data_IF_248075715289
#
_entry.id   IF_248075715289
#
_cell.length_a   1.000
_cell.length_b   1.000
_cell.length_c   1.000
_cell.angle_alpha   90.00
_cell.angle_beta   90.00
_cell.angle_gamma   90.00
#
_symmetry.space_group_name_H-M   'P 1'
#
loop_
_entity.id
_entity.type
_entity.pdbx_description
1 polymer ?
#
# COMPACT_ATOMS: atom_id res chain seq x y z
N UNK A 1 15.24 -47.14 25.17
CA UNK A 1 15.31 -45.43 25.92
C UNK A 1 15.30 -45.16 24.48
N UNK A 2 14.70 -44.54 24.41
CA UNK A 2 14.59 -43.53 22.83
C UNK A 2 14.74 -42.25 22.90
N UNK A 3 15.84 -41.89 23.27
CA UNK A 3 16.17 -40.19 23.47
C UNK A 3 15.20 -39.48 22.55
N UNK A 4 14.17 -38.52 23.13
CA UNK A 4 13.15 -38.23 22.49
C UNK A 4 14.03 -36.69 22.05
N UNK A 5 13.90 -37.01 21.02
CA UNK A 5 14.72 -35.82 19.93
C UNK A 5 14.25 -34.69 20.23
N UNK A 6 15.00 -33.99 20.88
CA UNK A 6 14.14 -32.14 21.58
C UNK A 6 13.52 -31.55 20.18
N UNK A 7 12.32 -30.95 19.88
CA UNK A 7 12.17 -29.83 18.68
C UNK A 7 13.09 -29.29 18.36
N UNK A 8 14.02 -28.68 18.93
CA UNK A 8 15.20 -27.95 18.65
C UNK A 8 16.21 -28.48 17.73
N UNK A 9 15.83 -29.47 18.20
CA UNK A 9 17.54 -30.32 17.08
C UNK A 9 17.00 -30.55 15.46
N UNK A 10 15.31 -30.90 15.54
CA UNK A 10 15.09 -31.28 14.00
C UNK A 10 15.11 -30.12 12.98
N UNK A 11 15.57 -29.89 12.16
CA UNK A 11 15.93 -29.00 11.04
C UNK A 11 14.51 -28.78 10.82
N UNK A 12 13.91 -27.44 10.12
CA UNK A 12 12.48 -27.13 9.80
C UNK A 12 12.31 -28.00 8.78
N UNK A 13 11.19 -28.95 7.77
CA UNK A 13 10.78 -29.56 6.63
C UNK A 13 9.87 -30.04 7.16
N UNK A 14 9.39 -31.31 6.43
CA UNK A 14 8.61 -32.42 6.50
C UNK A 14 8.42 -33.19 7.88
N UNK A 15 9.62 -33.68 8.62
CA UNK A 15 9.89 -34.20 9.66
C UNK A 15 9.04 -33.19 11.26
N UNK A 16 9.87 -32.23 11.19
CA UNK A 16 9.70 -31.06 11.80
C UNK A 16 8.00 -31.05 11.97
N UNK A 17 7.59 -30.59 10.98
CA UNK A 17 6.11 -30.21 10.80
C UNK A 17 5.36 -31.29 10.82
N UNK A 18 5.24 -32.65 10.90
CA UNK A 18 4.57 -33.90 10.93
C UNK A 18 4.67 -34.14 12.54
N UNK A 19 5.42 -33.88 13.50
CA UNK A 19 6.00 -34.03 14.78
C UNK A 19 4.98 -32.98 15.23
N UNK A 20 5.34 -31.45 14.93
CA UNK A 20 3.73 -30.36 15.57
C UNK A 20 2.80 -30.57 14.93
N UNK A 21 2.58 -30.83 13.99
CA UNK A 21 0.86 -31.34 13.52
C UNK A 21 0.33 -32.51 14.57
N UNK A 22 1.49 -33.48 15.20
CA UNK A 22 0.76 -34.08 16.53
C UNK A 22 0.87 -34.13 17.35
N UNK A 23 1.37 -32.51 17.90
CA UNK A 23 1.13 -32.01 19.03
C UNK A 23 -0.25 -31.56 19.69
N UNK A 24 -0.77 -31.70 20.18
CA UNK A 24 -1.92 -30.82 21.13
C UNK A 24 -1.42 -30.00 22.21
N UNK A 25 -1.22 -28.80 22.01
CA UNK A 25 -0.12 -27.88 23.11
C UNK A 25 -1.48 -27.83 24.41
N UNK A 26 -2.92 -28.22 24.26
CA UNK A 26 -3.45 -28.13 26.02
C UNK A 26 -3.24 -29.39 26.89
N UNK A 27 -2.24 -30.63 26.00
CA UNK A 27 -1.90 -31.59 26.67
C UNK A 27 -0.44 -31.16 26.86
N UNK A 28 0.18 -30.26 27.27
CA UNK A 28 1.83 -29.76 27.54
C UNK A 28 1.39 -29.12 28.77
N UNK A 29 2.25 -29.77 29.53
CA UNK A 29 1.40 -29.17 31.49
C UNK A 29 2.83 -28.02 31.62
N UNK A 30 4.28 -28.23 31.15
CA UNK A 30 5.13 -26.96 31.29
C UNK A 30 5.23 -25.75 30.19
N UNK A 31 4.90 -24.65 30.70
CA UNK A 31 5.26 -23.70 29.95
C UNK A 31 6.37 -23.72 29.01
N UNK A 32 7.90 -23.86 29.50
CA UNK A 32 8.82 -24.33 28.88
C UNK A 32 8.47 -24.77 27.16
N UNK A 33 7.68 -26.17 26.98
CA UNK A 33 7.72 -27.26 26.01
C UNK A 33 6.62 -26.09 25.43
N UNK A 34 5.90 -25.85 25.83
CA UNK A 34 4.92 -24.49 25.00
C UNK A 34 5.53 -23.87 23.97
N UNK A 35 6.59 -23.48 24.44
CA UNK A 35 7.25 -22.11 24.08
C UNK A 35 8.46 -22.61 23.26
N UNK A 36 8.86 -24.08 23.00
CA UNK A 36 9.46 -24.91 22.17
C UNK A 36 8.84 -25.33 20.62
N UNK A 37 7.48 -25.79 21.14
CA UNK A 37 6.60 -25.82 20.34
C UNK A 37 6.33 -24.28 19.21
N UNK A 38 6.74 -23.42 20.29
CA UNK A 38 6.32 -22.02 19.23
C UNK A 38 7.32 -21.63 18.47
N UNK A 39 8.58 -21.87 18.91
CA UNK A 39 9.75 -21.90 18.33
C UNK A 39 9.83 -22.63 17.30
N UNK A 40 9.73 -23.91 17.33
CA UNK A 40 9.50 -25.16 16.31
C UNK A 40 8.80 -24.60 14.98
N UNK A 41 7.21 -23.51 15.89
CA UNK A 41 6.65 -23.00 14.31
C UNK A 41 7.01 -21.64 13.30
N UNK A 42 8.19 -21.03 14.49
CA UNK A 42 8.62 -20.10 14.05
C UNK A 42 9.59 -20.37 13.15
N UNK A 43 10.41 -21.19 13.31
CA UNK A 43 11.05 -22.24 12.47
C UNK A 43 10.75 -22.52 10.98
N UNK A 44 9.64 -23.00 11.06
CA UNK A 44 8.95 -23.45 10.02
C UNK A 44 8.53 -22.49 9.16
N UNK A 45 7.92 -21.62 9.69
CA UNK A 45 7.39 -20.21 8.78
C UNK A 45 8.97 -19.69 8.22
N UNK A 46 9.95 -19.40 8.95
CA UNK A 46 10.58 -18.98 8.21
C UNK A 46 11.72 -20.29 6.73
N UNK A 47 11.18 -21.08 7.11
CA UNK A 47 11.97 -22.22 6.06
C UNK A 47 11.03 -22.04 5.10
N UNK A 48 9.59 -21.94 5.34
CA UNK A 48 8.35 -21.42 4.32
C UNK A 48 8.44 -20.23 3.36
N UNK A 49 8.98 -19.50 3.96
CA UNK A 49 9.23 -17.85 3.31
C UNK A 49 10.62 -18.39 2.53
N UNK A 50 11.94 -18.95 3.24
CA UNK A 50 12.73 -19.62 1.95
C UNK A 50 12.27 -20.03 0.97
N UNK A 51 11.83 -20.81 0.90
CA UNK A 51 10.75 -21.56 -0.34
C UNK A 51 10.60 -21.27 -0.84
N UNK A 52 9.23 -19.72 -0.67
CA UNK A 52 8.43 -19.05 -1.47
C UNK A 52 9.21 -17.86 -2.28
N UNK A 53 10.36 -17.33 -1.59
CA UNK A 53 11.32 -16.72 -2.02
C UNK A 53 11.90 -17.28 -3.10
N UNK A 54 12.52 -18.09 -3.01
CA UNK A 54 13.16 -18.95 -4.02
C UNK A 54 12.44 -18.91 -4.91
N UNK A 55 11.22 -19.97 -4.54
CA UNK A 55 10.25 -19.32 -6.11
C UNK A 55 9.68 -18.40 -6.98
N UNK A 56 9.61 -17.31 -5.77
CA UNK A 56 9.45 -15.74 -6.42
C UNK A 56 10.76 -15.22 -7.40
N UNK A 57 11.97 -15.35 -6.94
CA UNK A 57 13.37 -15.52 -7.35
C UNK A 57 13.35 -16.18 -8.91
N UNK A 58 12.77 -17.52 -9.00
CA UNK A 58 12.63 -18.34 -10.53
C UNK A 58 11.97 -17.57 -11.09
N UNK A 59 10.54 -17.11 -10.56
CA UNK A 59 9.64 -17.03 -11.61
C UNK A 59 10.19 -15.79 -12.57
N UNK A 60 11.06 -14.51 -11.31
CA UNK A 60 10.98 -12.93 -12.13
C UNK A 60 12.02 -13.44 -13.13
N UNK A 61 13.49 -14.70 -13.04
CA UNK A 61 13.68 -14.66 -13.60
C UNK A 61 13.65 -15.66 -15.11
N UNK A 62 12.77 -16.34 -15.15
CA UNK A 62 11.62 -16.65 -16.55
C UNK A 62 12.00 -15.55 -17.71
N UNK A 63 11.89 -15.92 -18.76
CA UNK A 63 11.69 -15.76 -19.77
C UNK A 63 10.48 -15.38 -20.19
N UNK A 64 9.49 -13.90 -20.62
CA UNK A 64 8.09 -13.97 -20.64
C UNK A 64 7.62 -14.38 -22.04
N UNK A 65 7.13 -15.81 -21.46
CA UNK A 65 6.85 -17.20 -22.48
C UNK A 65 5.61 -17.23 -22.59
N UNK A 66 5.09 -16.33 -23.44
CA UNK A 66 2.83 -17.61 -23.70
C UNK A 66 3.34 -17.90 -25.20
N UNK A 67 3.59 -19.08 -25.22
CA UNK A 67 3.84 -20.07 -26.65
C UNK A 67 4.57 -19.37 -27.12
N UNK A 68 5.44 -18.46 -27.52
CA UNK A 68 6.57 -18.09 -28.39
C UNK A 68 7.71 -18.48 -27.76
N UNK A 69 8.86 -18.35 -28.27
CA UNK A 69 10.26 -18.36 -28.44
C UNK A 69 10.71 -16.98 -27.72
N UNK A 70 11.69 -17.17 -27.60
CA UNK A 70 12.57 -15.64 -27.31
C UNK A 70 12.55 -14.90 -28.27
N UNK A 71 13.11 -15.57 -29.36
CA UNK A 71 13.11 -15.15 -31.03
C UNK A 71 11.90 -15.08 -31.48
N UNK A 72 11.34 -15.51 -31.68
CA UNK A 72 9.82 -15.79 -32.43
C UNK A 72 9.46 -14.12 -31.83
N UNK A 73 9.32 -14.68 -30.70
CA UNK A 73 8.74 -12.99 -29.94
C UNK A 73 9.24 -11.83 -30.19
N UNK A 74 10.89 -11.68 -30.59
CA UNK A 74 11.63 -10.46 -30.85
C UNK A 74 11.47 -10.36 -32.71
N UNK A 75 11.02 -11.53 -33.17
CA UNK A 75 10.81 -10.93 -34.67
C UNK A 75 9.50 -10.37 -34.95
N UNK A 76 8.62 -10.68 -33.86
CA UNK A 76 7.33 -10.23 -34.12
C UNK A 76 6.85 -9.12 -33.11
N UNK A 77 7.26 -8.54 -32.84
CA UNK A 77 7.00 -7.39 -31.43
C UNK A 77 8.62 -6.36 -31.31
N UNK A 78 9.38 -6.85 -32.07
CA UNK A 78 10.82 -5.90 -32.32
C UNK A 78 11.38 -6.30 -31.19
N UNK A 79 12.52 -5.18 -30.48
CA UNK A 79 13.42 -4.74 -29.37
C UNK A 79 12.13 -5.87 -28.06
N UNK A 80 11.41 -4.91 -28.07
CA UNK A 80 10.55 -5.32 -26.92
C UNK A 80 10.31 -6.38 -27.05
N UNK A 81 10.28 -7.56 -27.79
CA UNK A 81 9.83 -9.24 -27.76
C UNK A 81 10.65 -10.18 -26.81
N UNK A 82 12.21 -9.05 -25.94
CA UNK A 82 13.03 -9.73 -25.17
C UNK A 82 13.05 -8.75 -24.06
N UNK A 83 12.43 -8.30 -23.64
CA UNK A 83 11.76 -7.66 -22.59
C UNK A 83 11.63 -8.97 -21.27
N UNK A 84 12.38 -9.36 -20.76
CA UNK A 84 12.40 -9.76 -19.23
C UNK A 84 10.98 -9.18 -18.60
N UNK A 85 9.77 -10.13 -18.01
CA UNK A 85 8.65 -9.36 -17.21
C UNK A 85 8.84 -8.15 -16.52
N UNK A 86 8.23 -7.34 -17.74
CA UNK A 86 8.33 -5.89 -17.24
C UNK A 86 7.63 -5.79 -15.85
N UNK A 87 6.93 -6.57 -15.45
CA UNK A 87 5.98 -5.99 -14.29
C UNK A 87 6.25 -7.97 -13.55
N UNK A 88 7.12 -8.38 -12.73
CA UNK A 88 6.37 -9.66 -12.59
C UNK A 88 6.06 -9.95 -10.69
N UNK A 89 6.30 -8.36 -10.07
CA UNK A 89 5.46 -8.36 -8.96
C UNK A 89 4.07 -7.38 -9.27
N UNK A 90 3.27 -7.34 -10.08
CA UNK A 90 1.95 -7.46 -10.99
C UNK A 90 1.28 -8.37 -10.46
N UNK A 91 2.31 -9.63 -11.37
CA UNK A 91 1.22 -10.79 -11.64
C UNK A 91 1.60 -11.65 -10.05
N UNK A 92 2.28 -11.54 -9.36
CA UNK A 92 2.57 -11.91 -8.13
C UNK A 92 1.11 -10.81 -6.91
N UNK A 93 1.16 -9.82 -6.92
CA UNK A 93 0.38 -9.29 -6.44
C UNK A 93 -1.09 -9.68 -6.61
N UNK A 94 -1.29 -9.80 -8.22
CA UNK A 94 -2.89 -10.30 -8.59
C UNK A 94 -2.73 -11.95 -8.07
N UNK A 95 -2.08 -12.60 -8.05
CA UNK A 95 -2.23 -13.96 -7.81
C UNK A 95 -2.23 -14.00 -6.33
N UNK A 96 -1.85 -13.59 -5.38
CA UNK A 96 -1.80 -13.25 -3.95
C UNK A 96 -2.86 -13.18 -3.58
N UNK A 97 -3.97 -12.21 -4.16
CA UNK A 97 -4.51 -10.55 -3.69
C UNK A 97 -3.89 -9.83 -2.57
N UNK A 98 -2.28 -9.49 -3.02
CA UNK A 98 -2.09 -8.41 -1.93
C UNK A 98 -1.70 -7.33 -2.83
N UNK A 99 -0.84 -6.24 -2.14
CA UNK A 99 -1.19 -5.20 -2.55
C UNK A 99 0.08 -5.10 -3.88
N UNK A 100 0.48 -3.94 -4.18
CA UNK A 100 1.19 -4.55 -5.41
C UNK A 100 3.20 -3.52 -4.31
N UNK A 101 2.85 -3.12 -3.26
CA UNK A 101 3.82 -2.47 -2.59
C UNK A 101 4.22 -3.98 -1.70
N UNK A 102 3.05 -4.64 -1.31
CA UNK A 102 3.83 -5.89 -0.59
C UNK A 102 4.29 -7.02 -1.66
N UNK A 103 3.52 -7.08 -3.26
CA UNK A 103 4.30 -8.01 -4.02
C UNK A 103 5.95 -7.49 -4.35
N UNK A 104 5.91 -6.06 -4.53
CA UNK A 104 7.32 -5.52 -4.73
C UNK A 104 8.15 -6.19 -3.75
N UNK A 105 7.84 -5.42 -2.19
CA UNK A 105 8.71 -6.33 -1.10
C UNK A 105 9.33 -7.69 -1.47
N UNK A 106 8.17 -8.21 -1.63
CA UNK A 106 8.50 -9.93 -1.62
C UNK A 106 9.70 -10.53 -2.86
N UNK A 107 9.54 -9.83 -4.09
CA UNK A 107 10.35 -9.70 -5.09
C UNK A 107 11.74 -8.79 -5.06
N UNK A 108 11.93 -7.87 -4.36
CA UNK A 108 13.10 -7.72 -4.22
C UNK A 108 13.93 -8.37 -3.51
N UNK A 109 13.41 -8.77 -2.19
CA UNK A 109 13.47 -9.69 -0.84
C UNK A 109 14.48 -10.72 -2.11
N UNK A 110 13.34 -11.30 -2.37
CA UNK A 110 13.95 -12.73 -3.51
C UNK A 110 15.14 -12.90 -3.89
N UNK A 111 15.20 -11.67 -4.60
CA UNK A 111 16.21 -11.47 -6.02
C UNK A 111 17.37 -10.96 -4.77
N UNK A 112 17.37 -10.14 -4.03
CA UNK A 112 18.65 -10.00 -2.80
C UNK A 112 19.40 -11.13 -2.56
N UNK A 113 18.29 -12.18 -1.71
CA UNK A 113 18.55 -13.14 -1.29
C UNK A 113 19.45 -14.16 -2.16
N UNK A 114 19.54 -14.09 -3.90
CA UNK A 114 20.25 -14.57 -4.45
C UNK A 114 21.65 -14.17 -4.49
N UNK A 115 22.01 -13.39 -4.27
CA UNK A 115 23.35 -12.87 -3.84
C UNK A 115 23.92 -13.22 -2.63
N UNK A 116 22.87 -12.68 -1.53
CA UNK A 116 23.12 -13.32 -0.26
C UNK A 116 23.06 -14.29 0.67
N UNK A 117 23.49 -15.50 0.35
CA UNK A 117 23.52 -17.08 -0.05
C UNK A 117 23.21 -17.74 1.16
N UNK A 118 24.25 -16.87 2.39
CA UNK A 118 24.89 -17.48 3.59
C UNK A 118 23.11 -16.64 4.39
N UNK A 119 22.73 -15.54 4.05
CA UNK A 119 21.40 -15.08 4.59
C UNK A 119 20.44 -16.01 4.26
N UNK A 120 20.10 -16.47 2.83
CA UNK A 120 19.16 -17.23 2.64
C UNK A 120 19.04 -18.39 3.05
N UNK A 121 20.57 -18.89 3.55
CA UNK A 121 20.87 -20.68 4.13
C UNK A 121 20.04 -20.37 5.52
N UNK A 122 20.44 -19.40 6.16
CA UNK A 122 20.04 -18.83 7.82
C UNK A 122 18.21 -18.74 7.75
N UNK A 123 18.04 -18.26 7.16
CA UNK A 123 16.64 -18.38 6.80
C UNK A 123 15.82 -19.51 6.36
N UNK A 124 16.42 -20.43 5.50
CA UNK A 124 15.84 -21.85 5.34
C UNK A 124 15.86 -22.97 6.35
N UNK A 125 17.11 -22.22 7.46
CA UNK A 125 17.19 -23.14 8.32
C UNK A 125 16.48 -22.70 9.60
N UNK A 126 15.63 -21.35 9.83
CA UNK A 126 15.42 -20.79 10.82
C UNK A 126 16.06 -20.25 11.82
N UNK A 127 17.41 -20.34 11.76
CA UNK A 127 18.07 -18.90 12.71
C UNK A 127 17.64 -17.91 12.29
N UNK A 128 17.30 -17.31 10.92
CA UNK A 128 16.78 -16.06 11.21
C UNK A 128 15.14 -15.93 10.79
N UNK A 129 14.43 -14.80 11.46
CA UNK A 129 13.35 -14.87 10.24
C UNK A 129 13.33 -13.64 8.93
N UNK A 130 12.05 -13.91 8.42
CA UNK A 130 11.82 -12.67 7.02
C UNK A 130 12.44 -11.44 7.37
N UNK A 131 12.07 -10.96 8.48
CA UNK A 131 12.00 -9.64 8.81
C UNK A 131 13.51 -9.41 9.01
N UNK A 132 14.59 -10.32 9.78
CA UNK A 132 15.61 -9.91 10.16
C UNK A 132 16.79 -10.66 8.29
N UNK A 133 16.43 -11.29 7.44
CA UNK A 133 16.70 -11.44 6.54
C UNK A 133 16.86 -10.44 5.53
N UNK A 134 15.01 -9.78 5.87
CA UNK A 134 15.23 -8.11 4.80
C UNK A 134 16.38 -7.14 5.62
N UNK A 135 16.34 -7.51 6.63
CA UNK A 135 17.08 -6.33 7.34
C UNK A 135 18.40 -6.52 7.36
N UNK A 136 19.08 -7.23 6.76
CA UNK A 136 20.41 -7.70 6.45
C UNK A 136 20.94 -7.53 5.01
N UNK A 137 19.14 -7.90 3.81
CA UNK A 137 19.65 -7.85 2.75
C UNK A 137 19.17 -5.93 2.23
N UNK A 138 18.69 -5.28 3.04
CA UNK A 138 18.87 -4.17 2.95
C UNK A 138 19.23 -2.88 3.19
N UNK A 139 19.96 -3.86 4.14
CA UNK A 139 21.57 -3.04 4.47
C UNK A 139 23.24 -3.35 3.89
N UNK A 140 22.97 -4.45 2.87
CA UNK A 140 23.86 -4.91 2.03
C UNK A 140 23.60 -4.52 0.63
N UNK A 141 21.84 -3.79 0.31
CA UNK A 141 21.84 -3.79 -1.19
C UNK A 141 22.77 -2.66 -2.03
N UNK A 142 23.56 -2.07 -0.74
CA UNK A 142 24.10 -1.07 -2.10
C UNK A 142 25.94 -1.13 -1.77
N UNK A 143 26.17 -2.18 -1.24
CA UNK A 143 26.90 -2.85 -1.27
C UNK A 143 27.82 -3.60 -2.94
N UNK A 144 29.41 -3.79 -2.83
CA UNK A 144 29.44 -4.48 -3.99
C UNK A 144 29.37 -6.02 -3.46
N UNK A 145 29.76 -6.98 -4.16
CA UNK A 145 29.16 -8.59 -3.84
C UNK A 145 30.13 -9.05 -2.68
N UNK A 146 31.13 -8.74 -2.42
CA UNK A 146 32.31 -9.06 -1.86
C UNK A 146 31.82 -8.54 -0.71
N UNK A 147 31.92 -6.99 -0.97
CA UNK A 147 31.70 -5.84 0.62
C UNK A 147 30.70 -6.79 1.72
N UNK A 148 29.73 -6.89 0.81
CA UNK A 148 28.39 -7.52 0.72
C UNK A 148 28.38 -9.14 2.04
N UNK A 149 28.90 -9.92 1.31
CA UNK A 149 29.68 -11.52 2.18
C UNK A 149 30.05 -10.84 2.86
N UNK A 150 31.07 -10.20 3.09
CA UNK A 150 32.15 -9.60 4.19
C UNK A 150 30.42 -9.42 5.16
N UNK A 151 30.04 -8.03 4.93
CA UNK A 151 29.11 -7.68 5.83
C UNK A 151 28.16 -8.67 6.76
N UNK A 152 27.87 -9.99 6.09
CA UNK A 152 26.59 -10.66 5.75
C UNK A 152 27.31 -11.87 6.50
N UNK A 153 28.66 -12.34 6.61
CA UNK A 153 29.29 -12.87 7.69
C UNK A 153 29.33 -12.12 9.15
N UNK A 154 29.85 -10.85 9.53
CA UNK A 154 29.91 -10.60 10.55
C UNK A 154 28.56 -10.15 11.21
N UNK A 155 27.39 -10.15 10.71
CA UNK A 155 25.98 -9.94 11.51
C UNK A 155 25.08 -11.22 11.56
N UNK A 156 25.43 -12.47 10.47
CA UNK A 156 24.90 -13.47 10.82
C UNK A 156 25.37 -14.44 12.08
N UNK A 157 26.68 -14.09 12.45
CA UNK A 157 27.20 -15.07 13.48
C UNK A 157 26.26 -14.32 14.91
N UNK A 158 25.57 -13.32 15.39
CA UNK A 158 24.58 -13.10 16.09
C UNK A 158 23.18 -12.58 15.82
N UNK A 159 22.79 -13.01 14.81
CA UNK A 159 21.22 -12.53 14.18
C UNK A 159 20.85 -13.15 14.69
N UNK A 160 20.94 -14.71 15.31
CA UNK A 160 19.85 -15.76 15.83
C UNK A 160 19.30 -14.91 17.14
N UNK A 161 20.52 -14.47 17.84
CA UNK A 161 20.12 -14.34 19.31
C UNK A 161 19.87 -11.94 19.39
N UNK A 162 19.86 -11.63 18.28
CA UNK A 162 19.27 -10.54 18.37
C UNK A 162 17.44 -10.32 17.83
N UNK A 163 17.00 -9.27 18.34
CA UNK A 163 15.67 -8.43 17.71
C UNK A 163 16.18 -7.79 16.81
N UNK A 164 14.92 -7.94 15.92
CA UNK A 164 14.94 -7.49 14.23
C UNK A 164 16.04 -5.83 14.64
N UNK A 165 15.52 -5.11 15.48
CA UNK A 165 15.64 -3.49 15.79
C UNK A 165 17.04 -3.37 16.07
N UNK A 166 17.68 -4.47 17.14
CA UNK A 166 19.24 -4.84 17.44
C UNK A 166 20.22 -4.56 15.84
N UNK A 167 19.75 -6.02 15.32
CA UNK A 167 20.38 -6.74 14.06
C UNK A 167 19.99 -5.31 13.06
N UNK A 168 19.33 -4.82 12.72
CA UNK A 168 19.16 -3.57 12.04
C UNK A 168 20.19 -2.35 12.38
N UNK A 169 20.36 -2.29 13.85
CA UNK A 169 21.90 -1.41 14.26
C UNK A 169 23.08 -1.57 13.32
N UNK A 170 23.76 -3.00 14.23
CA UNK A 170 24.61 -3.75 13.50
C UNK A 170 24.76 -3.86 12.05
N UNK A 171 23.77 -4.34 11.38
CA UNK A 171 24.00 -4.35 9.75
C UNK A 171 24.56 -2.88 9.54
N UNK A 172 23.35 -2.08 9.90
CA UNK A 172 24.06 -0.50 9.61
C UNK A 172 25.64 -0.31 9.66
N UNK A 173 26.03 -0.32 10.69
CA UNK A 173 26.91 0.16 11.32
C UNK A 173 28.18 -0.96 10.78
N UNK A 174 27.83 -2.10 10.17
CA UNK A 174 28.91 -3.14 9.30
C UNK A 174 29.04 -2.24 8.15
N UNK A 175 27.88 -2.00 7.24
CA UNK A 175 27.79 -1.58 6.25
C UNK A 175 28.55 -0.13 6.20
N UNK A 176 28.21 0.72 7.08
CA UNK A 176 29.04 2.10 6.49
C UNK A 176 30.31 1.91 7.21
N UNK A 177 30.86 0.51 8.13
CA UNK A 177 32.48 0.65 8.43
C UNK A 177 32.67 0.16 7.12
N UNK A 178 32.41 -0.82 6.62
CA UNK A 178 32.88 -1.58 5.31
C UNK A 178 33.10 -0.92 3.93
N UNK A 179 32.17 0.61 4.07
CA UNK A 179 32.15 1.40 2.62
C UNK A 179 31.81 3.03 3.47
N UNK A 180 32.85 3.58 3.92
CA UNK A 180 32.14 4.97 4.48
C UNK A 180 32.26 5.66 3.17
N UNK A 181 32.47 6.02 2.22
CA UNK A 181 32.63 6.69 1.28
C UNK A 181 30.82 6.62 0.47
N UNK A 182 30.70 5.38 -0.36
CA UNK A 182 29.50 5.43 -0.75
C UNK A 182 27.99 5.48 0.53
N UNK A 183 28.82 5.75 1.64
CA UNK A 183 27.47 5.29 2.82
C UNK A 183 27.70 7.10 2.76
N UNK A 184 28.42 7.96 2.48
CA UNK A 184 28.36 9.00 2.64
C UNK A 184 27.49 9.76 1.63
N UNK A 185 27.90 9.22 -0.15
CA UNK A 185 27.20 9.70 -1.00
C UNK A 185 25.44 8.93 -0.66
N UNK A 186 25.44 7.92 -0.49
CA UNK A 186 23.67 7.27 -0.22
C UNK A 186 22.99 8.44 0.62
N UNK A 187 23.90 9.19 1.71
CA UNK A 187 22.77 10.24 2.40
C UNK A 187 22.97 11.74 2.23
N UNK A 188 23.56 11.56 1.25
CA UNK A 188 23.50 12.86 0.16
C UNK A 188 22.25 12.93 -0.36
N UNK A 189 22.05 11.70 -1.38
CA UNK A 189 21.25 11.32 -2.03
C UNK A 189 20.24 11.27 -1.31
N UNK A 190 19.81 10.45 -0.49
CA UNK A 190 18.85 10.05 0.59
C UNK A 190 17.90 11.63 0.90
N UNK A 191 18.86 12.91 0.79
CA UNK A 191 18.50 13.80 1.70
C UNK A 191 17.24 14.46 0.06
N UNK A 192 17.71 14.15 -0.63
CA UNK A 192 16.95 14.49 -2.07
C UNK A 192 15.30 14.04 -1.84
N UNK A 193 15.31 12.74 -1.60
CA UNK A 193 14.04 11.75 -1.36
C UNK A 193 13.00 12.44 -0.18
N UNK A 194 13.65 13.21 0.52
CA UNK A 194 12.65 13.60 1.66
C UNK A 194 11.21 14.33 1.22
N UNK A 195 10.13 14.04 1.65
CA UNK A 195 8.59 13.85 1.41
C UNK A 195 8.03 13.53 2.52
N UNK A 196 6.96 14.12 2.74
CA UNK A 196 5.41 13.76 3.15
C UNK A 196 4.93 12.92 2.85
N UNK A 197 4.08 12.21 3.35
CA UNK A 197 2.82 11.28 2.57
C UNK A 197 1.54 11.12 3.91
N UNK A 198 0.35 11.19 3.54
CA UNK A 198 -0.72 10.82 4.34
C UNK A 198 -0.94 9.08 3.48
N UNK A 199 -1.37 8.96 5.06
CA UNK A 199 -2.25 6.77 5.05
C UNK A 199 -3.27 6.91 5.96
N UNK A 200 -4.46 6.99 5.13
CA UNK A 200 -5.73 6.59 5.89
C UNK A 200 -4.91 5.79 7.02
N UNK A 201 -6.02 5.53 8.32
CA UNK A 201 -5.95 4.55 9.25
C UNK A 201 -7.45 4.83 9.67
N UNK A 202 -8.08 3.06 10.31
CA UNK A 202 -9.31 2.95 10.81
C UNK A 202 -9.83 3.99 11.88
N UNK A 203 -11.20 4.11 11.98
CA UNK A 203 -11.58 4.73 13.26
C UNK A 203 -11.25 6.28 12.95
N UNK A 204 -11.33 6.78 11.31
CA UNK A 204 -11.61 7.99 11.18
C UNK A 204 -10.35 8.62 11.65
N UNK A 205 -9.11 7.77 11.66
CA UNK A 205 -7.57 8.21 11.84
C UNK A 205 -6.80 8.04 10.35
N UNK A 206 -5.57 9.05 10.21
CA UNK A 206 -4.86 9.01 9.51
C UNK A 206 -3.18 9.03 10.22
N UNK A 207 -2.04 8.56 9.09
CA UNK A 207 -0.95 9.11 9.90
C UNK A 207 -0.20 10.17 8.64
N UNK A 208 0.17 11.01 8.81
CA UNK A 208 1.11 11.96 8.30
C UNK A 208 2.70 11.42 8.45
N UNK A 209 3.13 10.98 7.25
CA UNK A 209 4.89 10.57 7.42
C UNK A 209 5.61 11.16 6.94
N UNK A 210 6.58 12.04 7.54
CA UNK A 210 7.47 13.05 6.86
C UNK A 210 9.16 12.41 7.12
N UNK A 211 9.41 11.84 6.28
CA UNK A 211 10.97 11.59 5.83
C UNK A 211 11.75 13.28 5.65
N UNK A 212 12.96 13.10 6.55
CA UNK A 212 13.70 13.70 6.62
C UNK A 212 15.38 13.19 7.26
N UNK A 213 16.49 14.52 7.05
CA UNK A 213 17.60 14.13 7.78
C UNK A 213 17.40 14.04 9.15
N UNK A 214 18.14 12.83 9.60
CA UNK A 214 17.75 12.01 10.83
C UNK A 214 18.14 13.26 12.39
N UNK A 215 18.63 14.36 12.00
CA UNK A 215 19.21 15.42 12.83
C UNK A 215 17.74 16.56 12.99
N UNK A 216 17.36 16.89 11.60
CA UNK A 216 16.02 17.71 11.47
C UNK A 216 14.65 17.02 12.42
N UNK A 217 14.50 15.37 11.59
CA UNK A 217 13.91 14.79 12.52
C UNK A 217 13.86 14.58 14.10
N UNK A 218 14.88 14.72 14.65
CA UNK A 218 15.68 14.93 16.10
C UNK A 218 14.93 16.32 16.38
N UNK A 219 15.53 17.20 16.25
CA UNK A 219 14.72 18.37 16.33
C UNK A 219 13.52 18.60 16.52
N UNK A 220 12.80 18.16 15.48
CA UNK A 220 10.95 18.08 15.46
C UNK A 220 10.50 17.58 16.49
N UNK A 221 11.11 16.28 16.82
CA UNK A 221 10.49 15.11 18.14
C UNK A 221 10.93 15.76 19.42
N UNK A 222 12.39 16.32 19.70
CA UNK A 222 12.55 16.84 20.59
C UNK A 222 11.93 17.95 21.38
N UNK A 223 11.57 19.33 19.94
CA UNK A 223 10.43 20.38 20.42
C UNK A 223 9.30 19.65 21.09
N UNK A 224 8.74 19.01 19.73
CA UNK A 224 7.11 18.71 20.65
C UNK A 224 7.40 17.82 21.70
N UNK A 225 8.39 17.37 22.23
CA UNK A 225 8.90 16.78 23.56
C UNK A 225 8.64 17.26 24.47
N UNK A 226 9.78 18.72 24.40
CA UNK A 226 10.09 19.57 25.74
C UNK A 226 8.57 20.51 26.16
N UNK A 227 7.53 20.59 24.51
CA UNK A 227 6.55 21.35 24.81
C UNK A 227 5.55 20.60 25.23
N UNK A 228 5.34 19.37 24.99
CA UNK A 228 4.44 18.34 25.96
C UNK A 228 5.17 18.12 27.66
N UNK A 229 6.53 17.91 27.90
CA UNK A 229 6.57 17.82 29.17
C UNK A 229 6.32 19.52 29.73
N UNK A 230 6.62 20.33 29.05
CA UNK A 230 6.23 21.23 29.86
C UNK A 230 4.70 21.55 30.16
N UNK A 231 3.92 21.48 29.38
CA UNK A 231 2.24 21.34 29.67
C UNK A 231 1.84 20.57 30.57
N UNK A 232 2.57 19.46 30.63
CA UNK A 232 2.58 18.20 31.84
C UNK A 232 2.67 18.59 33.65
N UNK A 233 3.84 19.71 33.29
CA UNK A 233 4.15 20.08 34.44
C UNK A 233 4.00 21.48 34.70
N UNK A 234 3.17 22.27 34.07
CA UNK A 234 2.31 23.12 34.40
C UNK A 234 0.99 22.77 35.35
N UNK A 235 0.65 21.16 35.45
CA UNK A 235 -0.46 20.82 36.13
C UNK A 235 -2.04 21.24 35.28
N UNK A 236 -2.53 20.27 35.50
CA UNK A 236 -4.23 20.17 35.33
C UNK A 236 -4.37 19.50 33.89
N UNK A 237 -3.36 19.03 33.17
CA UNK A 237 -3.38 18.37 31.75
C UNK A 237 -3.71 16.92 31.71
N UNK A 238 -4.79 16.54 31.42
CA UNK A 238 -5.50 15.23 31.00
C UNK A 238 -4.67 14.70 30.34
N UNK A 239 -4.14 14.91 29.06
CA UNK A 239 -4.03 14.29 27.88
C UNK A 239 -2.30 14.14 28.18
N UNK A 240 -2.30 12.56 27.52
CA UNK A 240 -0.80 11.70 27.56
C UNK A 240 0.07 12.68 27.11
N UNK A 241 1.24 11.99 26.73
CA UNK A 241 2.54 12.83 26.42
C UNK A 241 2.23 12.64 24.53
N UNK A 242 2.28 11.59 24.44
CA UNK A 242 1.58 11.51 22.74
C UNK A 242 0.81 11.85 21.94
N UNK A 243 -0.46 12.69 22.83
CA UNK A 243 -1.58 13.35 22.39
C UNK A 243 -1.01 14.51 22.68
N UNK A 244 -0.02 15.65 23.37
CA UNK A 244 0.48 16.11 23.34
C UNK A 244 1.13 16.97 22.53
N UNK A 245 2.14 16.14 22.05
CA UNK A 245 2.89 16.23 20.93
C UNK A 245 1.99 16.02 19.53
N UNK A 246 1.08 15.10 19.12
CA UNK A 246 0.18 15.54 18.07
C UNK A 246 -0.59 16.93 17.84
N UNK A 247 -0.42 17.08 19.06
CA UNK A 247 -1.96 18.59 19.08
C UNK A 247 -0.57 19.56 18.82
N UNK A 248 0.56 19.57 19.66
CA UNK A 248 1.33 20.66 19.04
C UNK A 248 1.83 20.94 17.78
N UNK A 249 2.13 19.62 16.93
CA UNK A 249 2.22 19.69 15.89
C UNK A 249 1.43 20.06 14.97
N UNK A 250 -0.02 19.96 15.40
CA UNK A 250 -0.66 20.87 14.30
C UNK A 250 -1.14 22.25 14.63
N UNK A 251 -0.75 22.87 15.69
CA UNK A 251 -0.28 24.44 15.93
C UNK A 251 -0.14 25.17 14.44
N UNK A 252 1.12 24.51 13.93
CA UNK A 252 1.83 25.83 13.37
C UNK A 252 1.06 25.95 12.14
N UNK A 253 0.08 24.61 11.65
CA UNK A 253 -0.61 24.56 10.47
C UNK A 253 -2.02 25.17 10.84
N UNK A 254 -2.81 25.08 11.48
CA UNK A 254 -3.55 25.95 12.23
C UNK A 254 -3.64 27.20 11.61
N UNK A 255 -2.77 27.85 12.79
CA UNK A 255 -1.79 29.33 12.39
C UNK A 255 -1.87 29.42 10.79
N UNK A 256 -1.33 28.63 9.78
CA UNK A 256 -0.53 28.56 8.49
C UNK A 256 -2.62 29.10 7.23
N UNK A 257 -3.19 28.02 8.07
CA UNK A 257 -4.59 28.27 7.35
C UNK A 257 -5.24 29.20 7.76
N UNK A 258 -5.49 30.00 9.04
CA UNK A 258 -5.91 31.29 9.55
C UNK A 258 -5.12 31.86 8.82
N UNK A 259 -3.93 32.27 8.47
CA UNK A 259 -2.88 33.39 8.46
C UNK A 259 -2.97 34.03 6.53
N UNK A 260 -3.32 32.43 6.08
CA UNK A 260 -3.31 32.20 4.53
C UNK A 260 -1.67 32.13 4.26
N UNK A 261 -0.73 32.55 5.14
CA UNK A 261 0.95 32.42 4.60
C UNK A 261 1.59 31.42 5.78
N UNK A 262 2.35 29.88 5.11
CA UNK A 262 3.10 29.20 6.09
C UNK A 262 4.36 30.34 6.49
N UNK A 263 4.63 30.12 7.65
CA UNK A 263 6.09 30.55 8.82
C UNK A 263 7.30 29.80 8.10
N UNK A 264 8.29 29.86 7.74
CA UNK A 264 9.33 28.78 7.42
C UNK A 264 10.79 29.89 6.99
N UNK A 265 11.55 29.13 6.50
CA UNK A 265 12.85 29.63 5.38
C UNK A 265 12.54 30.48 4.32
N UNK A 266 11.21 30.35 3.86
CA UNK A 266 10.45 31.08 3.00
C UNK A 266 9.26 31.32 3.37
N UNK A 267 8.76 32.48 3.54
CA UNK A 267 7.41 32.63 4.09
C UNK A 267 6.79 32.35 2.57
N UNK A 268 5.54 31.32 2.29
CA UNK A 268 4.91 31.29 1.51
C UNK A 268 3.94 30.88 1.21
N UNK A 269 2.98 32.27 0.55
CA UNK A 269 1.95 31.91 0.60
C UNK A 269 0.73 30.91 -0.14
N UNK A 270 0.06 30.55 0.26
CA UNK A 270 -0.48 29.27 0.48
C UNK A 270 -1.61 29.04 -1.01
N UNK A 271 -1.73 28.73 -1.64
CA UNK A 271 -2.38 28.54 -2.92
C UNK A 271 -3.80 27.79 -2.88
N UNK A 272 -4.38 28.73 -1.78
CA UNK A 272 -6.07 28.49 -1.77
C UNK A 272 -6.81 28.44 -2.85
N UNK A 273 -7.58 26.93 -3.17
CA UNK A 273 -8.51 26.53 -4.88
C UNK A 273 -7.63 26.33 -5.70
N UNK A 274 -6.06 25.99 -6.00
CA UNK A 274 -5.62 25.48 -6.28
C UNK A 274 -4.96 23.90 -5.88
N UNK A 275 -6.22 22.92 -5.88
CA UNK A 275 -6.58 21.52 -5.67
C UNK A 275 -6.37 21.26 -4.09
N UNK A 276 -7.30 21.87 -3.60
CA UNK A 276 -7.84 20.87 -2.61
C UNK A 276 -6.92 21.44 -1.38
N UNK A 277 -5.98 22.34 -1.04
CA UNK A 277 -5.54 23.05 -0.16
C UNK A 277 -6.68 23.38 0.97
N UNK A 278 -6.65 22.63 2.48
CA UNK A 278 -7.78 22.26 3.19
C UNK A 278 -9.41 22.14 2.71
N UNK A 279 -9.49 21.48 2.08
CA UNK A 279 -10.76 20.85 1.28
C UNK A 279 -10.80 19.96 1.44
N UNK A 280 -11.24 19.14 2.55
CA UNK A 280 -11.99 17.59 2.23
C UNK A 280 -12.92 17.56 1.82
N UNK A 281 -13.22 16.51 0.76
CA UNK A 281 -13.95 16.44 -0.10
C UNK A 281 -15.03 15.49 0.44
N UNK A 282 -16.35 15.44 0.84
CA UNK A 282 -17.16 14.39 2.26
C UNK A 282 -18.32 14.06 0.97
N UNK A 283 -18.74 12.77 1.10
CA UNK A 283 -20.02 12.37 0.39
C UNK A 283 -20.44 11.62 1.72
N UNK A 284 -21.96 12.72 1.79
CA UNK A 284 -23.10 12.06 2.71
C UNK A 284 -24.04 12.01 2.41
N UNK A 285 -24.84 11.00 2.44
CA UNK A 285 -25.97 10.29 2.69
C UNK A 285 -27.04 11.23 3.18
N UNK A 286 -27.91 11.80 1.72
CA UNK A 286 -29.08 12.85 2.35
C UNK A 286 -29.72 12.55 3.54
N UNK A 287 -30.11 11.08 3.65
CA UNK A 287 -30.79 10.56 5.44
C UNK A 287 -29.63 10.76 6.99
N UNK A 288 -28.46 11.21 6.21
CA UNK A 288 -27.54 11.41 7.76
C UNK A 288 -27.70 12.72 7.81
N UNK A 289 -27.51 13.51 6.89
CA UNK A 289 -27.86 15.23 6.91
C UNK A 289 -29.16 15.66 7.58
N UNK A 290 -30.39 14.64 7.25
CA UNK A 290 -31.38 15.10 7.82
C UNK A 290 -31.41 14.00 9.19
N UNK A 291 -30.53 13.58 9.76
CA UNK A 291 -31.04 12.90 10.93
C UNK A 291 -31.75 11.47 10.55
N UNK A 292 -32.03 11.16 9.97
CA UNK A 292 -32.49 10.08 10.12
C UNK A 292 -32.22 8.41 9.78
N UNK A 293 -31.15 8.81 9.58
CA UNK A 293 -29.93 6.93 9.25
C UNK A 293 -28.85 7.59 10.04
N UNK A 294 -27.72 6.15 10.21
CA UNK A 294 -26.33 6.74 11.01
C UNK A 294 -25.27 5.74 9.93
N UNK A 295 -26.02 5.63 8.34
CA UNK A 295 -25.01 4.84 8.18
C UNK A 295 -23.49 5.63 7.50
N UNK A 296 -22.66 5.33 6.89
CA UNK A 296 -21.58 6.38 7.00
C UNK A 296 -21.32 6.83 5.76
N UNK A 297 -20.36 8.34 5.86
CA UNK A 297 -20.26 8.84 4.89
C UNK A 297 -19.20 8.35 3.84
N UNK A 298 -18.20 9.08 3.13
CA UNK A 298 -17.24 8.82 2.16
C UNK A 298 -16.16 10.20 2.12
N UNK A 299 -15.64 9.87 3.02
CA UNK A 299 -14.00 10.58 2.93
C UNK A 299 -13.16 10.89 1.60
N UNK A 300 -13.24 11.47 0.50
CA UNK A 300 -12.30 11.37 -0.41
C UNK A 300 -11.02 11.42 -0.36
N UNK A 301 -10.19 9.77 -0.52
CA UNK A 301 -8.70 9.81 -0.30
C UNK A 301 -8.25 8.89 1.37
N UNK A 302 -9.59 9.11 2.16
CA UNK A 302 -9.59 8.45 3.32
C UNK A 302 -9.91 6.89 2.94
N UNK A 303 -11.63 7.34 2.36
CA UNK A 303 -12.48 6.17 2.85
C UNK A 303 -14.03 6.35 3.65
N UNK A 304 -14.42 5.33 4.01
CA UNK A 304 -16.41 5.33 5.03
C UNK A 304 -15.45 6.00 6.55
N UNK A 305 -16.13 7.03 6.78
CA UNK A 305 -16.62 7.97 7.85
C UNK A 305 -17.67 7.32 8.55
N UNK A 306 -18.00 7.83 9.93
CA UNK A 306 -18.62 7.49 10.99
C UNK A 306 -19.89 8.89 10.24
N UNK A 307 -21.21 8.75 10.63
CA UNK A 307 -22.53 9.56 10.26
C UNK A 307 -22.23 11.16 11.21
N UNK A 308 -21.53 11.00 12.35
CA UNK A 308 -20.89 11.86 13.03
C UNK A 308 -20.05 12.99 12.89
N UNK A 309 -18.78 11.99 12.32
CA UNK A 309 -17.61 13.37 11.32
C UNK A 309 -18.18 13.59 10.20
N UNK A 310 -19.11 12.85 9.65
CA UNK A 310 -19.41 13.05 8.49
C UNK A 310 -20.68 14.52 8.42
N UNK A 311 -21.16 14.56 9.41
CA UNK A 311 -22.16 15.86 9.94
C UNK A 311 -20.91 17.48 9.74
N UNK A 312 -20.20 16.39 10.66
CA UNK A 312 -19.26 17.58 11.43
C UNK A 312 -17.73 18.51 10.20
N UNK A 313 -17.91 17.19 9.15
CA UNK A 313 -17.28 17.88 8.14
C UNK A 313 -18.10 18.70 6.92
N UNK A 314 -18.93 18.10 6.92
CA UNK A 314 -20.13 19.14 6.02
C UNK A 314 -20.79 20.48 6.69
N UNK A 315 -20.14 20.46 7.99
CA UNK A 315 -21.11 21.76 8.49
C UNK A 315 -19.92 22.51 8.33
N UNK A 316 -20.88 23.93 7.38
CA UNK A 316 -20.55 24.86 6.89
C UNK A 316 -19.69 25.14 5.83
N UNK A 317 -19.93 23.85 4.75
CA UNK A 317 -19.04 23.61 3.27
C UNK A 317 -20.68 23.61 2.11
N UNK A 318 -19.98 24.09 1.23
CA UNK A 318 -20.78 24.37 0.15
C UNK A 318 -21.01 22.69 -0.46
N UNK A 319 -22.34 22.75 -0.15
CA UNK A 319 -22.88 21.31 -0.61
C UNK A 319 -23.31 20.93 -2.17
N UNK A 320 -23.11 19.71 -2.75
CA UNK A 320 -23.33 19.70 -3.75
C UNK A 320 -24.12 18.06 -4.11
N UNK A 321 -24.92 17.77 -4.71
CA UNK A 321 -26.16 16.73 -5.40
C UNK A 321 -25.26 15.64 -5.78
N UNK A 322 -24.62 14.65 -5.55
CA UNK A 322 -25.10 13.06 -6.40
C UNK A 322 -25.80 12.47 -5.84
N UNK A 323 -26.38 11.64 -7.16
CA UNK A 323 -27.19 10.89 -8.04
C UNK A 323 -26.34 9.38 -7.63
N UNK A 324 -26.71 8.49 -6.89
CA UNK A 324 -26.51 7.32 -6.61
C UNK A 324 -27.82 6.27 -6.84
N UNK A 325 -27.38 5.00 -7.39
CA UNK A 325 -28.09 3.97 -7.54
C UNK A 325 -28.53 3.53 -6.58
N UNK A 326 -30.08 3.55 -6.19
CA UNK A 326 -30.20 2.87 -4.36
C UNK A 326 -30.32 1.69 -4.67
N UNK A 327 -30.14 0.38 -5.37
CA UNK A 327 -29.85 -0.67 -5.00
C UNK A 327 -28.56 -1.25 -4.81
N UNK A 328 -27.51 -0.68 -6.00
CA UNK A 328 -25.99 -0.88 -5.41
C UNK A 328 -25.36 -0.02 -5.53
N UNK A 329 -25.20 1.19 -4.87
CA UNK A 329 -24.98 2.54 -5.05
C UNK A 329 -24.03 2.85 -5.86
N UNK A 330 -24.53 2.32 -6.82
CA UNK A 330 -23.26 3.43 -8.21
C UNK A 330 -24.09 4.79 -8.87
N UNK A 331 -23.08 5.22 -9.13
CA UNK A 331 -23.21 6.61 -9.41
C UNK A 331 -24.06 6.26 -10.78
N UNK A 332 -24.92 7.62 -11.27
CA UNK A 332 -25.61 7.18 -12.75
C UNK A 332 -24.62 8.96 -13.04
N UNK A 333 -24.99 8.36 -14.99
CA UNK A 333 -23.98 9.34 -15.83
C UNK A 333 -24.87 10.09 -16.74
N UNK A 334 -23.75 11.13 -17.59
CA UNK A 334 -24.08 11.49 -18.95
C UNK A 334 -23.22 11.47 -20.05
N UNK A 335 -22.96 11.00 -21.10
CA UNK A 335 -22.74 10.93 -22.37
C UNK A 335 -21.73 12.04 -23.14
N UNK A 336 -20.67 12.09 -23.78
CA UNK A 336 -19.37 13.28 -24.40
C UNK A 336 -18.91 12.77 -25.64
N UNK A 337 -19.22 13.15 -26.95
CA UNK A 337 -18.41 12.40 -28.16
C UNK A 337 -17.22 12.97 -28.50
N UNK A 338 -16.45 13.96 -27.00
CA UNK A 338 -14.78 13.96 -27.57
C UNK A 338 -13.67 13.21 -27.12
N UNK A 339 -12.61 13.57 -27.47
CA UNK A 339 -11.72 12.39 -26.87
C UNK A 339 -11.07 12.75 -25.60
N UNK A 340 -11.25 14.34 -24.90
CA UNK A 340 -10.80 14.43 -23.54
C UNK A 340 -12.24 14.35 -22.95
N UNK A 341 -12.61 13.45 -21.71
CA UNK A 341 -13.41 13.48 -20.89
C UNK A 341 -13.97 15.19 -20.54
N UNK A 342 -15.02 14.83 -20.51
CA UNK A 342 -15.73 16.41 -19.94
C UNK A 342 -15.40 16.36 -18.32
N UNK A 343 -15.72 17.36 -18.03
CA UNK A 343 -15.57 17.61 -16.49
C UNK A 343 -16.22 16.71 -15.71
N UNK A 344 -17.51 16.68 -16.00
CA UNK A 344 -18.94 16.10 -15.32
C UNK A 344 -18.47 14.47 -15.54
N UNK A 345 -17.63 14.56 -16.67
CA UNK A 345 -17.45 12.59 -16.88
C UNK A 345 -15.97 12.50 -15.76
N UNK A 346 -15.43 12.94 -16.39
CA UNK A 346 -13.94 12.62 -15.66
C UNK A 346 -14.06 12.58 -14.14
N UNK A 347 -15.20 13.65 -13.49
CA UNK A 347 -15.78 13.24 -11.83
C UNK A 347 -16.36 12.31 -11.72
N UNK A 348 -17.72 11.21 -12.81
CA UNK A 348 -18.17 10.43 -12.99
C UNK A 348 -16.99 9.03 -12.43
N UNK A 349 -16.67 9.42 -13.66
CA UNK A 349 -15.42 8.01 -13.37
C UNK A 349 -14.93 7.76 -12.38
N UNK A 350 -14.43 8.95 -12.15
CA UNK A 350 -13.41 9.36 -10.35
C UNK A 350 -14.09 9.14 -9.10
N UNK A 351 -15.36 9.82 -9.00
CA UNK A 351 -16.16 8.85 -8.11
C UNK A 351 -16.71 7.54 -7.80
N UNK A 352 -16.87 6.52 -8.97
CA UNK A 352 -17.89 5.47 -9.60
C UNK A 352 -16.53 4.48 -8.99
N UNK A 353 -15.09 4.89 -9.46
CA UNK A 353 -14.24 3.93 -9.32
C UNK A 353 -13.19 4.21 -8.00
N UNK A 354 -13.01 5.36 -7.87
CA UNK A 354 -12.88 5.48 -5.90
C UNK A 354 -11.08 5.08 -6.49
N UNK A 355 -10.37 4.12 -6.85
CA UNK A 355 -8.70 3.90 -7.03
C UNK A 355 -8.35 3.51 -8.24
N UNK A 356 -8.01 3.62 -8.67
CA UNK A 356 -6.89 2.86 -9.69
C UNK A 356 -7.43 1.47 -9.90
N UNK A 357 -8.01 0.94 -11.15
CA UNK A 357 -8.19 -0.12 -11.96
C UNK A 357 -7.42 -1.08 -12.28
N UNK A 358 -6.20 -1.55 -11.85
CA UNK A 358 -5.76 -2.57 -11.37
C UNK A 358 -6.08 -3.41 -10.42
N UNK A 359 -6.37 -4.61 -9.99
CA UNK A 359 -6.76 -5.34 -8.96
C UNK A 359 -5.80 -5.15 -7.35
N UNK A 360 -4.91 -4.62 -7.85
CA UNK A 360 -3.79 -4.42 -6.32
C UNK A 360 -3.82 -3.44 -5.96
N UNK A 361 -4.08 -2.33 -6.48
CA UNK A 361 -3.82 -1.03 -6.51
C UNK A 361 -4.64 0.23 -6.00
N UNK A 362 -4.36 0.48 -5.02
CA UNK A 362 -5.33 1.53 -4.04
C UNK A 362 -5.04 2.85 -4.41
N UNK A 363 -4.30 2.98 -4.82
CA UNK A 363 -4.24 4.47 -5.29
C UNK A 363 -5.14 5.29 -6.29
N UNK A 364 -5.83 6.73 -5.56
CA UNK A 364 -6.38 7.26 -5.60
C UNK A 364 -7.15 7.82 -6.94
N UNK A 365 -8.00 7.80 -7.58
CA UNK A 365 -8.82 7.95 -8.87
C UNK A 365 -8.30 9.51 -9.32
N UNK A 366 -8.36 10.25 -7.95
CA UNK A 366 -7.89 11.96 -8.24
C UNK A 366 -6.91 11.91 -8.79
N UNK A 367 -5.48 11.09 -8.34
CA UNK A 367 -4.56 11.21 -8.90
C UNK A 367 -3.87 10.35 -9.66
N UNK A 368 -4.64 9.70 -10.34
CA UNK A 368 -4.79 9.07 -11.43
C UNK A 368 -5.29 9.66 -13.57
N UNK A 369 -4.53 8.75 -14.12
CA UNK A 369 -4.76 8.88 -15.50
C UNK A 369 -6.24 8.88 -15.99
N UNK A 370 -7.13 8.98 -16.64
CA UNK A 370 -8.53 9.09 -16.87
C UNK A 370 -7.87 8.48 -18.26
N UNK A 371 -8.17 7.35 -18.90
CA UNK A 371 -7.91 6.30 -20.35
C UNK A 371 -8.91 5.56 -20.79
N UNK A 372 -8.91 5.45 -22.31
CA UNK A 372 -10.11 4.56 -22.32
C UNK A 372 -9.32 3.60 -22.44
N UNK A 373 -10.90 2.04 -22.03
CA UNK A 373 -10.24 0.82 -22.14
C UNK A 373 -10.30 0.49 -23.40
N UNK A 374 -10.76 1.07 -24.80
CA UNK A 374 -10.69 0.80 -25.94
C UNK A 374 -10.16 1.88 -26.46
N UNK A 375 -9.02 2.09 -27.27
CA UNK A 375 -8.20 2.80 -27.49
C UNK A 375 -9.45 4.23 -28.60
N UNK A 376 -9.02 5.54 -28.57
CA UNK A 376 -9.89 6.42 -29.37
C UNK A 376 -9.14 6.43 -30.29
N UNK A 377 -9.79 6.15 -31.89
CA UNK A 377 -11.33 6.90 -32.44
C UNK A 377 -12.34 5.12 -31.97
N UNK A 378 -11.62 3.93 -31.90
CA UNK A 378 -11.95 2.71 -31.66
C UNK A 378 -13.03 2.63 -30.66
N UNK A 379 -12.80 3.51 -29.87
CA UNK A 379 -13.96 3.61 -28.78
C UNK A 379 -14.25 4.63 -28.56
N UNK A 380 -15.33 5.21 -27.97
CA UNK A 380 -16.30 6.19 -27.20
C UNK A 380 -15.43 6.98 -26.10
N UNK A 381 -15.21 8.43 -25.53
CA UNK A 381 -14.88 8.83 -24.52
C UNK A 381 -16.41 8.54 -23.80
N UNK A 382 -16.52 7.57 -23.22
CA UNK A 382 -17.75 7.62 -22.53
C UNK A 382 -17.37 7.03 -20.78
N UNK A 383 -18.45 7.00 -20.16
CA UNK A 383 -18.53 5.50 -18.94
C UNK A 383 -18.06 4.43 -18.91
N UNK A 384 -18.74 3.89 -20.33
CA UNK A 384 -18.41 2.91 -20.29
C UNK A 384 -16.96 1.98 -21.19
N UNK A 385 -16.06 3.58 -21.11
CA UNK A 385 -14.85 3.18 -22.08
C UNK A 385 -13.71 3.68 -21.20
N UNK A 386 -14.29 4.33 -20.20
CA UNK A 386 -12.81 5.04 -19.27
C UNK A 386 -12.80 4.37 -18.04
N UNK A 387 -11.57 4.49 -17.47
CA UNK A 387 -11.25 4.19 -16.35
C UNK A 387 -10.13 4.95 -15.50
N UNK A 388 -10.26 5.10 -14.28
CA UNK A 388 -8.79 6.09 -13.59
C UNK A 388 -7.43 4.63 -13.57
N UNK A 389 -6.16 4.63 -14.19
CA UNK A 389 -5.12 3.85 -13.83
C UNK A 389 -3.72 4.85 -14.04
N UNK A 390 -2.75 4.83 -12.35
CA UNK A 390 -2.07 5.53 -11.91
C UNK A 390 -1.01 5.06 -13.15
N UNK A 391 0.07 6.33 -12.99
CA UNK A 391 1.47 5.92 -13.72
C UNK A 391 1.96 4.77 -14.12
N UNK A 392 1.74 3.74 -13.03
CA UNK A 392 2.57 2.67 -13.68
C UNK A 392 1.44 1.60 -14.30
N UNK A 393 0.47 1.65 -13.76
CA UNK A 393 -0.53 0.76 -14.63
C UNK A 393 -1.14 1.52 -15.35
N UNK A 394 -1.55 2.13 -15.76
CA UNK A 394 -1.20 2.84 -17.57
C UNK A 394 -0.39 2.89 -18.03
N UNK A 395 1.05 2.91 -17.80
CA UNK A 395 2.00 2.11 -19.06
C UNK A 395 2.06 0.97 -18.91
N UNK A 396 1.38 0.22 -18.02
CA UNK A 396 1.41 -1.13 -17.71
C UNK A 396 0.65 -1.48 -18.80
N UNK A 397 -0.97 -0.83 -19.05
CA UNK A 397 -1.86 -0.86 -19.96
C UNK A 397 -1.23 -0.85 -21.43
N UNK A 398 -0.61 -0.18 -21.94
CA UNK A 398 0.03 0.60 -23.02
C UNK A 398 0.69 -1.12 -22.97
N UNK A 399 1.93 -1.27 -22.93
CA UNK A 399 2.42 -2.24 -22.95
C UNK A 399 2.34 -3.25 -23.30
N UNK A 400 0.64 -3.99 -22.77
CA UNK A 400 -0.17 -5.19 -22.96
C UNK A 400 -0.46 -5.17 -24.28
N UNK A 401 -1.40 -4.00 -24.63
CA UNK A 401 -2.05 -3.35 -25.92
C UNK A 401 -0.82 -4.05 -27.09
N UNK A 402 -1.29 -4.72 -27.55
CA UNK A 402 -1.01 -5.26 -29.03
C UNK A 402 -0.33 -6.46 -29.06
N UNK A 403 0.07 -6.66 -27.51
CA UNK A 403 0.86 -8.37 -27.52
C UNK A 403 -0.23 -9.21 -26.85
N UNK A 404 -1.32 -8.93 -26.34
CA UNK A 404 -1.74 -10.12 -25.61
C UNK A 404 -2.92 -9.41 -24.69
N UNK A 405 -3.54 -8.67 -25.57
CA UNK A 405 -5.11 -7.90 -25.76
C UNK A 405 -6.02 -7.81 -24.57
N UNK A 406 -5.67 -7.28 -23.30
CA UNK A 406 -6.21 -7.48 -22.18
C UNK A 406 -6.15 -6.86 -21.33
N UNK A 407 -6.85 -5.94 -21.31
CA UNK A 407 -7.92 -4.83 -20.93
C UNK A 407 -9.68 -4.87 -21.47
N UNK A 408 -10.40 -5.45 -20.67
CA UNK A 408 -11.77 -5.23 -20.93
C UNK A 408 -12.51 -4.26 -20.41
N UNK A 409 -13.03 -4.14 -20.80
CA UNK A 409 -14.63 -3.10 -20.38
C UNK A 409 -16.24 -3.59 -20.02
N UNK A 410 -16.66 -4.74 -20.13
CA UNK A 410 -17.67 -5.58 -20.63
C UNK A 410 -18.95 -4.34 -19.46
N UNK A 411 -18.60 -3.78 -18.75
CA UNK A 411 -19.55 -2.77 -17.93
C UNK A 411 -18.74 -1.34 -17.61
N UNK A 412 -20.04 -0.32 -16.99
CA UNK A 412 -18.78 0.87 -16.91
C UNK A 412 -18.44 0.76 -15.74
N UNK A 413 -16.76 1.11 -15.10
CA UNK A 413 -16.31 0.65 -14.01
C UNK A 413 -15.96 -0.80 -13.83
N UNK A 414 -16.39 -1.77 -14.48
CA UNK A 414 -15.95 -3.48 -14.61
C UNK A 414 -14.70 -3.37 -15.43
N UNK A 415 -13.60 -3.98 -15.00
CA UNK A 415 -12.26 -3.73 -15.59
C UNK A 415 -12.12 -5.39 -15.60
N UNK A 416 -11.72 -6.29 -16.48
CA UNK A 416 -11.51 -7.65 -17.08
C UNK A 416 -9.72 -7.46 -17.54
N UNK A 417 -9.00 -8.05 -16.46
CA UNK A 417 -7.19 -8.13 -17.01
C UNK A 417 -6.71 -9.60 -17.41
N UNK A 418 -6.42 -9.63 -18.19
CA UNK A 418 -5.67 -10.84 -18.66
C UNK A 418 -4.28 -10.98 -19.08
N UNK A 419 -3.41 -11.18 -17.75
CA UNK A 419 -2.39 -11.30 -17.72
C UNK A 419 -1.69 -11.93 -18.58
N UNK A 420 -0.34 -11.31 -18.59
CA UNK A 420 1.15 -12.14 -19.70
C UNK A 420 1.04 -14.12 -19.42
N UNK A 421 0.98 -14.21 -17.83
CA UNK A 421 0.55 -15.59 -17.40
C UNK A 421 -0.65 -16.40 -17.71
N UNK A 422 -1.65 -15.89 -18.54
CA UNK A 422 -2.93 -16.31 -19.36
C UNK A 422 -3.86 -15.91 -17.70
N UNK A 423 -3.50 -15.74 -16.28
CA UNK A 423 -4.34 -15.94 -15.26
C UNK A 423 -5.42 -14.33 -15.74
N UNK A 424 -6.92 -14.37 -15.64
CA UNK A 424 -7.65 -13.44 -15.61
C UNK A 424 -7.89 -12.99 -14.23
N UNK A 425 -8.30 -11.53 -14.05
CA UNK A 425 -8.62 -11.16 -12.95
C UNK A 425 -10.01 -9.63 -13.04
N UNK A 426 -10.70 -9.77 -12.60
CA UNK A 426 -11.86 -9.13 -12.46
C UNK A 426 -11.95 -7.48 -11.75
N UNK A 427 -11.99 -6.64 -11.51
CA UNK A 427 -12.44 -5.76 -10.69
C UNK A 427 -13.51 -4.62 -10.77
N UNK A 428 -14.37 -4.86 -10.08
CA UNK A 428 -15.58 -4.24 -9.95
C UNK A 428 -15.65 -2.70 -9.21
N UNK A 429 -16.32 -1.65 -9.54
CA UNK A 429 -16.41 -0.65 -8.47
C UNK A 429 -16.66 -0.77 -6.92
N UNK A 430 -16.60 0.11 -6.28
CA UNK A 430 -16.52 -0.35 -4.91
C UNK A 430 -18.30 0.21 -5.05
N UNK A 431 -18.89 -0.38 -3.98
CA UNK A 431 -20.12 0.51 -3.48
C UNK A 431 -20.10 1.78 -2.73
N UNK A 432 -20.48 2.76 -3.11
CA UNK A 432 -20.30 4.27 -2.23
C UNK A 432 -21.24 4.31 -1.36
N UNK A 433 -22.54 3.95 -1.36
CA UNK A 433 -23.33 3.98 -0.31
C UNK A 433 -23.55 2.88 0.27
N UNK A 434 -24.22 2.30 1.69
CA UNK A 434 -24.92 1.25 1.72
C UNK A 434 -25.56 0.23 1.18
N UNK A 435 -25.51 -1.12 0.83
CA UNK A 435 -26.92 -1.37 0.41
C UNK A 435 -27.89 -1.61 1.06
N UNK A 436 -28.94 -0.98 0.47
CA UNK A 436 -30.56 -1.34 0.53
C UNK A 436 -31.08 -3.05 1.32
N UNK A 437 -30.82 -3.49 2.09
CA UNK A 437 -31.11 -4.55 2.23
C UNK A 437 -32.35 -5.51 2.73
N UNK A 438 -33.12 -4.10 2.90
CA UNK A 438 -34.70 -4.55 2.92
C UNK A 438 -35.98 -3.47 2.29
N UNK A 439 -36.74 -4.29 1.82
CA UNK A 439 -37.77 -3.44 0.17
C UNK A 439 -38.07 -3.04 1.44
N UNK A 440 -37.94 -3.23 3.10
CA UNK A 440 -39.44 -2.07 3.58
C UNK A 440 -39.08 -0.61 4.36
N UNK A 441 -37.67 -0.35 3.52
CA UNK A 441 -36.83 1.13 3.94
C UNK A 441 -36.95 1.75 2.29
N UNK A 442 -37.27 0.88 1.48
CA UNK A 442 -37.00 1.85 0.16
C UNK A 442 -37.51 3.32 0.47
N UNK A 443 -36.69 4.04 -0.01
CA UNK A 443 -36.78 5.45 0.71
C UNK A 443 -38.33 5.71 -0.43
N UNK A 444 -39.08 6.79 0.05
CA UNK A 444 -40.36 7.22 -0.94
C UNK A 444 -40.04 7.31 -2.09
N UNK A 445 -40.42 7.64 -3.43
CA UNK A 445 -39.82 7.58 -4.85
C UNK A 445 -39.98 9.09 -4.64
N UNK A 446 -38.47 9.58 -4.96
CA UNK A 446 -38.31 10.92 -5.36
C UNK A 446 -39.09 11.64 -6.49
N UNK A 447 -39.96 12.39 -6.23
CA UNK A 447 -40.14 13.23 -7.36
C UNK A 447 -38.88 14.13 -8.05
N UNK A 448 -38.12 13.70 -9.17
CA UNK A 448 -37.89 14.86 -9.62
C UNK A 448 -37.95 15.93 -10.16
N UNK A 449 -39.43 16.17 -9.82
CA UNK A 449 -40.00 17.63 -10.87
C UNK A 449 -39.79 18.77 -9.69
N UNK A 450 -39.93 17.86 -8.11
CA UNK A 450 -39.92 18.74 -6.73
C UNK A 450 -38.28 19.80 -6.69
N UNK A 451 -38.16 21.13 -6.59
CA UNK A 451 -36.79 21.07 -6.16
C UNK A 451 -36.61 20.42 -4.69
N UNK A 452 -35.53 20.07 -4.31
CA UNK A 452 -34.82 19.58 -3.30
C UNK A 452 -35.23 21.00 -1.82
N UNK A 453 -35.34 19.78 -0.67
CA UNK A 453 -35.85 20.83 0.39
C UNK A 453 -35.17 21.59 1.40
N UNK A 454 -34.01 21.87 0.28
CA UNK A 454 -32.71 22.91 0.82
C UNK A 454 -32.08 23.69 -0.09
#
# INVERSE_FOLDING_TARGET
>A
MDQEVELADIAPGVELATRLMAITTADIHEDYDVLEVVAAWDRMIAWAHAGQLAAVADFARRPWSIGETPDAARAKHGPLGSVRRSNPDDEIAARLSISSGSAEFRLGLALELTELQATAAALATGQIDVQKAHSIADGCRHLDPVTATEVEAIVLARAGDQTNAQLKKAVRKAAITADPVAAQKRHVAAKNERGVWLTPLDDGMAEVRAVMAAADALKVYNVLSAAALSAKLAGGEARNTAQLRADFLLAPFDEAIATGELSGVVPTKLAFGSRGCGEANVTVPASVIMGVSNVPGELTGYGAITAEVSKELARDRVMRRIVTNPVDGSFLAADTATYRPSAVLRRHVQLRDGTCRFKTCDLPSLVCALDHSKRHPDGRTCEGNMGPFCERHHIFKHLLDGVLAHLKQPNPGTFVWTMPTGHVYTTTPPAIGPPIKDEKHAAPAIDWNEPPPF
#
